data_IF_142311604559
#
_entry.id   IF_142311604559
#
_cell.length_a   1.000
_cell.length_b   1.000
_cell.length_c   1.000
_cell.angle_alpha   90.00
_cell.angle_beta   90.00
_cell.angle_gamma   90.00
#
_symmetry.space_group_name_H-M   'P 1'
#
loop_
_entity.id
_entity.type
_entity.pdbx_description
1 polymer ?
#
# COMPACT_ATOMS: atom_id res chain seq x y z
N UNK A 1 -20.54 2.10 4.50
CA UNK A 1 -20.35 2.02 4.61
C UNK A 1 -20.66 2.60 4.53
N UNK A 2 -20.06 2.84 4.42
CA UNK A 2 -19.68 2.48 3.87
C UNK A 2 -19.24 2.54 3.75
N UNK A 3 -18.82 3.05 3.66
CA UNK A 3 -18.63 3.45 2.81
C UNK A 3 -18.83 3.80 3.08
N UNK A 4 -18.35 3.46 3.14
CA UNK A 4 -18.12 3.48 2.49
C UNK A 4 -18.28 3.67 2.27
N UNK A 5 -18.55 3.37 1.64
CA UNK A 5 -18.89 3.61 1.02
C UNK A 5 -18.96 3.35 0.80
N UNK A 6 -18.96 3.78 0.69
CA UNK A 6 -19.32 4.05 0.08
C UNK A 6 -19.73 4.21 -0.62
N UNK A 7 -19.14 4.56 -0.50
CA UNK A 7 -19.81 4.14 -0.70
C UNK A 7 -19.90 4.74 -1.43
N UNK A 8 -19.79 4.46 -1.42
CA UNK A 8 -19.36 5.07 -2.22
C UNK A 8 -19.00 5.03 -3.02
N UNK A 9 -18.77 5.06 -2.83
CA UNK A 9 -17.99 5.04 -3.70
C UNK A 9 -17.59 5.37 -5.37
N UNK A 10 -18.67 5.81 -5.55
CA UNK A 10 -18.76 5.92 -7.23
C UNK A 10 -18.21 7.32 -7.11
N UNK A 11 -17.97 8.01 -6.50
CA UNK A 11 -17.48 9.40 -6.82
C UNK A 11 -15.43 9.73 -7.27
N UNK A 12 -15.03 8.02 -7.07
CA UNK A 12 -13.50 7.72 -6.72
C UNK A 12 -13.35 8.08 -8.80
N UNK A 13 -14.15 7.47 -9.73
CA UNK A 13 -13.78 7.63 -11.17
C UNK A 13 -13.73 8.91 -11.71
N UNK A 14 -14.37 10.32 -10.65
CA UNK A 14 -14.18 11.01 -11.21
C UNK A 14 -12.61 12.11 -10.50
N UNK A 15 -12.09 10.95 -9.78
CA UNK A 15 -10.68 12.23 -9.21
C UNK A 15 -9.80 11.65 -10.15
N UNK A 16 -10.19 10.37 -10.43
CA UNK A 16 -8.90 9.70 -11.60
C UNK A 16 -9.07 10.47 -13.09
N UNK A 17 -10.65 11.20 -13.02
CA UNK A 17 -9.91 11.44 -14.81
C UNK A 17 -9.11 12.84 -14.34
N UNK A 18 -9.50 13.59 -12.94
CA UNK A 18 -8.63 14.55 -13.08
C UNK A 18 -7.15 14.75 -12.98
N UNK A 19 -6.70 13.12 -12.56
CA UNK A 19 -5.62 13.09 -12.06
C UNK A 19 -4.88 12.64 -13.09
N UNK A 20 -5.15 12.06 -14.15
CA UNK A 20 -5.08 11.42 -15.18
C UNK A 20 -4.24 13.15 -15.88
N UNK A 21 -5.04 13.84 -15.98
CA UNK A 21 -4.49 14.99 -17.03
C UNK A 21 -2.86 15.79 -15.95
N UNK A 22 -2.46 15.42 -15.12
CA UNK A 22 -1.44 16.03 -14.91
C UNK A 22 -0.47 14.81 -15.05
N UNK A 23 0.51 15.70 -16.28
CA UNK A 23 1.76 14.13 -16.14
C UNK A 23 2.51 13.98 -15.68
N UNK A 24 2.68 14.89 -14.48
CA UNK A 24 3.73 14.59 -13.46
C UNK A 24 3.10 14.06 -12.28
N UNK A 25 2.19 14.21 -12.08
CA UNK A 25 1.30 13.60 -11.08
C UNK A 25 1.49 11.64 -11.38
N UNK A 26 0.92 11.70 -12.73
CA UNK A 26 0.65 10.63 -13.28
C UNK A 26 2.21 10.03 -13.34
N UNK A 27 3.07 10.76 -13.48
CA UNK A 27 4.80 9.86 -13.40
C UNK A 27 4.81 9.42 -12.17
N UNK A 28 4.47 10.23 -11.47
CA UNK A 28 4.76 9.74 -9.73
C UNK A 28 4.15 8.59 -9.60
N UNK A 29 3.00 8.86 -9.36
CA UNK A 29 2.06 7.76 -9.14
C UNK A 29 2.30 6.48 -9.70
N UNK A 30 3.09 6.50 -11.35
CA UNK A 30 3.55 5.02 -11.59
C UNK A 30 4.99 4.81 -10.53
N UNK A 31 5.72 5.70 -10.59
CA UNK A 31 6.81 5.48 -9.88
C UNK A 31 6.70 4.99 -8.46
N UNK A 32 5.93 5.46 -7.78
CA UNK A 32 5.37 4.62 -6.80
C UNK A 32 5.29 3.40 -6.95
N UNK A 33 4.24 3.59 -7.37
CA UNK A 33 3.53 1.83 -7.95
C UNK A 33 4.87 0.88 -8.26
N UNK A 34 5.68 0.80 -8.81
CA UNK A 34 6.54 0.21 -9.13
C UNK A 34 7.91 -0.30 -8.06
N UNK A 35 7.47 0.95 -7.55
CA UNK A 35 8.36 1.16 -5.98
C UNK A 35 7.83 0.13 -4.84
N UNK A 36 6.67 0.23 -4.70
CA UNK A 36 6.19 -0.56 -3.48
C UNK A 36 5.87 -1.99 -4.33
N UNK A 37 5.80 -2.07 -5.38
CA UNK A 37 5.60 -3.68 -5.95
C UNK A 37 7.09 -4.25 -5.63
N UNK A 38 8.04 -3.40 -6.08
CA UNK A 38 9.52 -4.05 -5.99
C UNK A 38 9.70 -4.51 -4.43
N UNK A 39 9.30 -3.55 -3.61
CA UNK A 39 9.89 -3.36 -2.17
C UNK A 39 8.77 -4.80 -1.30
N UNK A 40 7.72 -4.91 -2.10
CA UNK A 40 6.45 -6.30 -1.86
C UNK A 40 7.37 -7.52 -2.09
N UNK A 41 7.98 -6.99 -3.27
CA UNK A 41 8.58 -8.46 -3.65
C UNK A 41 10.12 -8.75 -3.17
N UNK A 42 10.90 -7.58 -2.15
CA UNK A 42 11.74 -8.20 -1.93
C UNK A 42 12.16 -8.51 -0.30
N UNK A 43 10.25 -8.42 0.07
CA UNK A 43 10.23 -8.56 1.74
C UNK A 43 10.47 -10.00 1.93
N UNK A 44 11.06 -10.69 3.37
CA UNK A 44 10.55 -11.82 3.71
C UNK A 44 9.28 -12.27 3.39
N UNK A 45 9.18 -13.79 2.93
CA UNK A 45 8.03 -14.47 2.66
C UNK A 45 6.94 -14.31 3.79
N UNK A 46 7.74 -14.23 4.84
CA UNK A 46 6.20 -14.31 6.18
C UNK A 46 5.55 -12.69 6.19
N UNK A 47 6.68 -11.79 5.62
CA UNK A 47 6.41 -9.99 5.56
C UNK A 47 5.19 -10.15 4.52
N UNK A 48 5.66 -10.62 3.59
CA UNK A 48 5.13 -10.32 2.03
C UNK A 48 4.03 -10.97 2.18
N UNK A 49 3.26 -12.12 2.46
CA UNK A 49 2.38 -12.75 2.40
C UNK A 49 1.26 -11.71 3.53
N UNK A 50 1.91 -11.89 4.92
CA UNK A 50 0.76 -10.91 5.80
C UNK A 50 0.18 -9.50 5.11
N UNK A 51 1.45 -8.64 4.72
CA UNK A 51 0.95 -7.46 4.43
C UNK A 51 -0.01 -7.71 2.84
N UNK A 52 0.02 -8.64 1.33
CA UNK A 52 -0.68 -8.78 0.34
C UNK A 52 -1.91 -9.71 0.96
N UNK A 53 -1.90 -9.78 1.96
CA UNK A 53 -3.36 -10.73 2.65
C UNK A 53 -4.09 -9.43 3.33
N UNK A 54 -3.61 -8.46 3.52
CA UNK A 54 -3.89 -7.53 4.36
C UNK A 54 -4.78 -6.04 3.13
N UNK A 55 -3.59 -6.11 2.14
CA UNK A 55 -3.65 -4.88 1.02
C UNK A 55 -4.39 -5.09 0.06
N UNK A 56 -3.73 -6.15 -0.18
CA UNK A 56 -4.26 -6.42 -1.58
C UNK A 56 -5.83 -7.68 -1.76
N UNK A 57 -6.23 -8.35 -0.31
CA UNK A 57 -6.77 -9.53 -0.26
C UNK A 57 -7.86 -8.73 0.71
N UNK A 58 -7.31 -8.20 1.52
CA UNK A 58 -8.59 -7.19 2.27
C UNK A 58 -9.18 -8.09 3.46
N UNK A 59 -8.22 -8.83 4.33
CA UNK A 59 -8.76 -10.14 5.01
C UNK A 59 -8.57 -9.55 6.26
N UNK A 60 -9.37 -9.30 7.37
CA UNK A 60 -9.03 -8.98 8.73
C UNK A 60 -7.54 -9.64 9.37
N UNK A 61 -7.36 -9.08 10.21
CA UNK A 61 -5.97 -9.47 11.09
C UNK A 61 -6.50 -11.03 11.56
N UNK A 62 -8.07 -11.50 12.03
CA UNK A 62 -8.25 -12.66 12.39
C UNK A 62 -7.74 -13.76 11.28
N UNK A 63 -8.30 -13.10 10.26
CA UNK A 63 -8.34 -14.44 9.01
C UNK A 63 -7.06 -14.13 8.59
N UNK A 64 -5.99 -13.35 8.85
CA UNK A 64 -5.06 -13.38 8.41
C UNK A 64 -4.26 -14.99 9.30
N UNK A 65 -4.26 -14.22 10.57
CA UNK A 65 -3.69 -15.23 11.80
C UNK A 65 -4.07 -16.76 11.45
N UNK A 66 -5.72 -16.71 10.94
CA UNK A 66 -6.30 -18.28 10.48
C UNK A 66 -5.13 -18.85 9.76
N UNK A 67 -4.75 -18.15 8.34
CA UNK A 67 -4.73 -18.50 7.29
C UNK A 67 -3.05 -18.86 7.47
N UNK A 68 -2.35 -18.28 8.40
CA UNK A 68 -0.64 -18.34 8.82
C UNK A 68 -0.23 -18.97 9.84
N UNK A 69 -1.73 -19.21 10.49
CA UNK A 69 -1.88 -20.25 11.59
C UNK A 69 -0.46 -19.63 12.30
N UNK A 70 -0.61 -18.70 12.93
CA UNK A 70 0.34 -17.36 14.04
C UNK A 70 -0.57 -16.63 14.48
N UNK A 71 -0.22 -16.47 16.03
CA UNK A 71 -1.10 -15.57 16.67
C UNK A 71 -1.37 -13.97 15.98
N UNK A 72 -2.64 -13.03 16.60
CA UNK A 72 -2.70 -12.62 15.68
C UNK A 72 -1.78 -11.27 16.17
N UNK A 73 -1.19 -11.28 17.04
CA UNK A 73 0.14 -10.26 17.50
C UNK A 73 1.32 -10.91 16.77
N UNK A 74 1.11 -11.46 16.27
CA UNK A 74 2.74 -12.03 14.85
C UNK A 74 1.91 -11.45 13.43
N UNK A 75 0.16 -11.48 13.30
CA UNK A 75 -0.15 -10.80 12.10
C UNK A 75 0.05 -9.18 11.94
N UNK A 76 0.26 -8.74 13.18
CA UNK A 76 0.38 -7.07 13.41
C UNK A 76 1.69 -7.11 13.00
N UNK A 77 2.75 -7.76 13.72
CA UNK A 77 4.38 -7.83 13.73
C UNK A 77 4.51 -7.73 12.56
N UNK A 78 4.04 -8.52 12.21
CA UNK A 78 4.47 -8.71 10.23
C UNK A 78 3.88 -7.49 9.60
N UNK A 79 3.01 -7.09 9.30
CA UNK A 79 2.35 -6.31 8.73
C UNK A 79 2.93 -4.64 9.17
N UNK A 80 3.35 -4.53 10.76
CA UNK A 80 3.84 -3.44 11.16
C UNK A 80 5.03 -2.84 10.12
N UNK A 81 6.02 -4.30 10.45
CA UNK A 81 7.12 -4.36 9.50
C UNK A 81 7.34 -4.33 8.01
N UNK A 82 6.10 -4.89 7.43
CA UNK A 82 6.15 -4.93 6.04
C UNK A 82 5.73 -3.19 5.58
N UNK A 83 5.20 -2.66 6.52
CA UNK A 83 5.18 -1.64 5.89
C UNK A 83 6.02 -0.43 5.98
N UNK A 84 6.76 -0.66 7.41
CA UNK A 84 8.07 0.03 7.30
C UNK A 84 9.12 0.05 6.53
N UNK A 85 9.22 -1.64 5.91
CA UNK A 85 10.36 -1.80 4.63
C UNK A 85 9.66 -0.89 3.82
N UNK A 86 8.33 -1.34 3.21
CA UNK A 86 7.74 -0.48 1.90
C UNK A 86 8.13 1.49 2.34
N UNK A 87 8.12 1.78 3.51
CA UNK A 87 7.78 3.14 3.67
C UNK A 87 9.41 3.62 3.38
N UNK A 88 10.36 3.01 3.73
CA UNK A 88 11.53 3.22 4.14
C UNK A 88 12.02 3.11 2.48
N UNK A 89 11.75 2.06 1.61
CA UNK A 89 12.14 2.36 -0.17
C UNK A 89 11.53 3.44 -0.52
N UNK A 90 9.86 4.39 -0.26
CA UNK A 90 9.49 5.35 -0.66
C UNK A 90 10.59 6.63 -0.51
N UNK A 91 11.03 6.92 0.60
CA UNK A 91 11.09 7.66 1.17
C UNK A 91 12.36 8.82 0.14
N UNK A 92 13.29 7.89 -0.47
CA UNK A 92 14.11 8.71 -1.66
C UNK A 92 13.24 9.11 -2.82
N UNK A 93 11.90 8.91 -2.91
CA UNK A 93 11.34 9.50 -3.94
C UNK A 93 10.44 10.46 -3.90
N UNK A 94 9.88 10.05 -2.19
CA UNK A 94 8.87 11.21 -2.01
C UNK A 94 9.62 12.35 -1.52
N UNK A 95 11.09 12.14 -0.60
CA UNK A 95 12.14 13.09 -0.42
C UNK A 95 12.49 14.01 -1.68
N UNK A 96 12.88 13.45 -2.89
CA UNK A 96 13.25 13.95 -4.18
C UNK A 96 12.29 14.89 -4.45
N UNK A 97 10.71 14.44 -4.69
CA UNK A 97 9.49 15.06 -5.03
C UNK A 97 8.96 16.32 -4.69
N UNK A 98 9.57 16.38 -3.04
CA UNK A 98 8.97 17.72 -2.04
C UNK A 98 10.51 18.28 -2.61
N UNK A 99 11.49 18.17 -2.32
CA UNK A 99 12.89 18.93 -3.10
C UNK A 99 12.37 19.50 -3.84
N UNK A 100 12.16 19.30 -5.00
CA UNK A 100 11.57 19.73 -6.13
C UNK A 100 11.04 20.65 -6.47
N UNK A 101 10.36 20.76 -5.36
CA UNK A 101 9.24 21.93 -4.89
C UNK A 101 9.98 23.30 -4.71
N UNK A 102 10.66 23.63 -4.21
CA UNK A 102 11.29 24.42 -3.58
C UNK A 102 12.61 24.97 -4.68
#
# INVERSE_FOLDING_TARGET
>A
MTEFENEDGEFEETHQVAEAENPETTLLTKEIGITVNAAIESLPEELRVAITLREIEGLSYEEIAEMMECPIGTVRSRIFRARETIAEKLKPLLSQHNNKRW
#
